data_IF_018215461528
#
_entry.id   IF_018215461528
#
_cell.length_a   1.000
_cell.length_b   1.000
_cell.length_c   1.000
_cell.angle_alpha   90.00
_cell.angle_beta   90.00
_cell.angle_gamma   90.00
#
_symmetry.space_group_name_H-M   'P 1'
#
loop_
_entity.id
_entity.type
_entity.pdbx_description
1 polymer ?
#
# COMPACT_ATOMS: atom_id res chain seq x y z
N UNK A 1 3.08 11.75 12.72
CA UNK A 1 3.00 12.82 11.44
C UNK A 1 3.97 13.39 11.45
N UNK A 2 5.19 12.96 10.59
CA UNK A 2 6.49 13.90 10.26
C UNK A 2 6.49 15.45 9.14
N UNK A 3 6.25 16.20 10.07
CA UNK A 3 6.02 17.65 8.96
C UNK A 3 7.69 17.92 9.08
N UNK A 4 7.83 18.20 7.96
CA UNK A 4 9.27 18.86 7.45
C UNK A 4 8.81 20.25 7.48
N UNK A 5 10.24 21.11 7.87
CA UNK A 5 9.97 22.50 7.63
C UNK A 5 9.97 22.61 6.30
N UNK A 6 9.35 23.98 5.61
CA UNK A 6 9.71 23.78 3.87
C UNK A 6 11.02 24.73 3.34
N UNK A 7 11.64 25.57 4.55
CA UNK A 7 12.99 26.33 4.94
C UNK A 7 14.00 25.29 4.76
N UNK A 8 13.79 23.91 4.80
CA UNK A 8 14.86 22.91 4.77
C UNK A 8 14.85 22.21 3.76
N UNK A 9 13.84 22.05 2.72
CA UNK A 9 13.35 21.59 1.93
C UNK A 9 13.15 22.28 -0.04
N UNK A 10 12.69 23.31 0.62
CA UNK A 10 12.64 24.29 -0.64
C UNK A 10 13.37 25.58 -0.66
N UNK A 11 13.90 26.40 -2.17
CA UNK A 11 14.83 27.41 -1.83
C UNK A 11 13.83 28.74 -1.66
N UNK A 12 14.41 29.60 -0.88
CA UNK A 12 13.59 31.04 -0.32
C UNK A 12 13.04 31.51 -1.54
N UNK A 13 13.37 31.36 -2.19
CA UNK A 13 12.61 32.37 -3.70
C UNK A 13 11.07 31.58 -3.88
N UNK A 14 10.98 30.38 -3.67
CA UNK A 14 9.33 29.82 -3.68
C UNK A 14 8.72 29.78 -2.71
N UNK A 15 9.67 29.70 -1.21
CA UNK A 15 8.90 29.57 0.08
C UNK A 15 8.27 31.80 -0.43
N UNK A 16 9.20 32.58 -0.46
CA UNK A 16 8.41 33.97 -0.68
C UNK A 16 7.06 33.73 -1.41
N UNK A 17 7.24 33.40 -2.57
CA UNK A 17 5.85 33.28 -3.41
C UNK A 17 5.08 32.40 -3.38
N UNK A 18 5.03 31.07 -2.42
CA UNK A 18 4.20 30.21 -1.66
C UNK A 18 3.19 31.33 -0.25
N UNK A 19 4.48 31.97 0.37
CA UNK A 19 3.64 32.92 1.19
C UNK A 19 2.88 33.97 0.87
N UNK A 20 2.81 34.23 -0.35
CA UNK A 20 2.01 34.94 -0.81
C UNK A 20 0.20 34.99 -0.69
N UNK A 21 0.35 33.49 -0.82
CA UNK A 21 -1.11 32.70 -1.48
C UNK A 21 -0.97 31.78 -0.19
N UNK A 22 -0.48 31.40 0.71
CA UNK A 22 -1.04 30.39 1.65
C UNK A 22 0.19 30.40 3.00
N UNK A 23 0.30 31.92 3.34
CA UNK A 23 0.78 32.35 4.37
C UNK A 23 0.33 31.83 6.01
N UNK A 24 1.53 31.35 6.88
CA UNK A 24 0.74 31.15 8.01
C UNK A 24 -0.39 29.59 7.78
N UNK A 25 -0.36 28.68 6.63
CA UNK A 25 -1.29 27.88 6.69
C UNK A 25 -0.20 26.52 6.59
N UNK A 26 -1.05 25.23 6.79
CA UNK A 26 0.10 23.99 6.49
C UNK A 26 -0.59 23.98 5.04
N UNK A 27 0.42 23.83 4.00
CA UNK A 27 -0.20 23.30 2.84
C UNK A 27 0.23 22.23 2.43
N UNK A 28 -0.59 20.90 1.88
CA UNK A 28 -0.21 19.57 1.30
C UNK A 28 0.17 19.91 -0.26
N UNK A 29 1.62 19.07 -0.41
CA UNK A 29 1.90 19.25 -1.55
C UNK A 29 1.36 17.74 -1.96
N UNK A 30 0.68 17.72 -2.68
CA UNK A 30 -0.09 16.25 -3.33
C UNK A 30 1.02 15.53 -4.45
N UNK A 31 1.72 14.40 -4.20
CA UNK A 31 2.11 13.11 -4.74
C UNK A 31 1.95 13.77 -6.19
N UNK A 32 3.11 13.90 -7.09
CA UNK A 32 3.20 14.21 -8.57
C UNK A 32 2.44 12.87 -8.80
N UNK A 33 1.49 12.70 -9.88
CA UNK A 33 1.22 11.24 -9.87
C UNK A 33 1.84 10.70 -11.15
N UNK A 34 3.00 9.85 -10.52
CA UNK A 34 3.48 9.19 -10.93
C UNK A 34 2.89 7.82 -12.18
N UNK A 35 3.17 7.84 -13.51
CA UNK A 35 2.41 6.84 -13.95
C UNK A 35 2.51 5.74 -13.35
N UNK A 36 1.30 5.20 -12.57
CA UNK A 36 1.18 3.97 -12.00
C UNK A 36 2.43 2.94 -12.05
N UNK A 37 3.50 3.50 -11.43
CA UNK A 37 4.63 2.66 -11.12
C UNK A 37 4.42 1.56 -10.86
N UNK A 38 4.59 0.40 -11.75
CA UNK A 38 4.29 -0.83 -11.50
C UNK A 38 3.19 -0.95 -10.08
N UNK A 39 2.28 -1.45 -9.88
CA UNK A 39 2.15 -2.54 -8.83
C UNK A 39 2.84 -2.77 -7.62
N UNK A 40 3.03 -1.54 -6.57
CA UNK A 40 5.01 -1.80 -6.06
C UNK A 40 5.29 -2.80 -5.35
N UNK A 41 6.05 -3.10 -5.88
CA UNK A 41 6.85 -5.18 -5.61
C UNK A 41 5.53 -5.80 -4.44
N UNK A 42 5.61 -5.34 -3.46
CA UNK A 42 5.03 -5.75 -2.04
C UNK A 42 3.42 -6.15 -2.97
N UNK A 43 2.67 -5.58 -3.36
CA UNK A 43 1.81 -5.65 -4.23
C UNK A 43 1.55 -7.26 -4.24
N UNK A 44 2.54 -7.41 -5.81
CA UNK A 44 2.90 -8.27 -7.11
C UNK A 44 3.12 -10.05 -5.92
N UNK A 45 3.91 -9.77 -4.91
CA UNK A 45 4.31 -10.63 -3.54
C UNK A 45 2.98 -11.26 -2.92
N UNK A 46 1.94 -10.00 -2.47
CA UNK A 46 0.86 -10.03 -1.98
C UNK A 46 0.09 -11.20 -3.02
N UNK A 47 0.13 -10.43 -4.57
CA UNK A 47 -0.93 -11.25 -5.08
C UNK A 47 -0.18 -12.55 -5.58
N UNK A 48 1.21 -13.08 -5.51
CA UNK A 48 1.54 -14.56 -6.01
C UNK A 48 1.10 -15.19 -4.11
N UNK A 49 1.48 -15.13 -3.26
CA UNK A 49 1.20 -15.54 -2.02
C UNK A 49 -0.05 -15.87 -2.41
N UNK A 50 -1.21 -14.88 -2.51
CA UNK A 50 -2.41 -15.14 -2.38
C UNK A 50 -2.88 -16.06 -3.44
N UNK A 51 -2.20 -16.26 -5.00
CA UNK A 51 -2.49 -17.31 -6.01
C UNK A 51 -2.05 -18.84 -5.14
N UNK A 52 -1.07 -18.47 -4.81
CA UNK A 52 -0.45 -20.06 -4.13
C UNK A 52 -1.52 -20.54 -3.19
N UNK A 53 -1.74 -19.45 -2.09
CA UNK A 53 -2.72 -20.25 -1.00
C UNK A 53 -3.92 -20.61 -1.99
N UNK A 54 -4.61 -19.80 -2.67
CA UNK A 54 -5.85 -20.15 -3.40
C UNK A 54 -5.39 -21.53 -4.12
N UNK A 55 -4.49 -21.63 -4.86
CA UNK A 55 -3.99 -22.97 -5.75
C UNK A 55 -3.97 -24.21 -4.72
N UNK A 56 -3.19 -24.24 -3.42
CA UNK A 56 -3.37 -25.27 -2.47
C UNK A 56 -4.31 -25.89 -1.64
N UNK A 57 -5.14 -24.65 -1.15
CA UNK A 57 -6.95 -24.59 -1.39
C UNK A 57 -7.62 -25.81 -1.66
N UNK A 58 -7.67 -25.37 -3.03
CA UNK A 58 -8.25 -26.32 -4.41
C UNK A 58 -7.20 -28.02 -4.42
N UNK A 59 -6.86 -27.29 -4.06
CA UNK A 59 -5.88 -29.22 -3.68
C UNK A 59 -6.52 -29.89 -2.97
N UNK A 60 -7.25 -29.16 -1.81
CA UNK A 60 -7.67 -30.26 -0.30
C UNK A 60 -7.03 -29.77 0.66
N UNK A 61 -6.31 -28.52 0.82
CA UNK A 61 -5.76 -28.47 2.03
C UNK A 61 -6.97 -28.07 2.69
N UNK A 62 -6.34 -27.97 4.07
CA UNK A 62 -7.19 -27.11 4.85
C UNK A 62 -7.17 -25.85 5.73
N UNK A 63 -7.61 -25.09 5.74
CA UNK A 63 -7.84 -23.54 6.27
C UNK A 63 -7.11 -23.54 6.84
N UNK A 64 -6.93 -23.86 8.04
CA UNK A 64 -6.19 -23.92 8.97
C UNK A 64 -4.76 -24.53 9.73
N UNK A 65 -4.55 -25.40 8.15
CA UNK A 65 -2.92 -25.72 7.39
C UNK A 65 -2.12 -24.76 7.41
N UNK A 66 -2.90 -23.73 5.74
CA UNK A 66 -2.70 -22.90 5.66
C UNK A 66 -2.63 -21.68 6.09
N UNK A 67 -3.29 -21.08 7.30
CA UNK A 67 -3.24 -20.20 8.06
C UNK A 67 -1.72 -20.39 9.21
N UNK A 68 -1.52 -21.46 9.32
CA UNK A 68 0.05 -21.97 10.06
C UNK A 68 1.05 -21.58 9.42
N UNK A 69 1.02 -22.66 7.98
CA UNK A 69 2.12 -21.93 7.14
C UNK A 69 2.63 -20.64 6.48
N UNK A 70 1.18 -19.82 6.50
CA UNK A 70 1.54 -18.55 5.91
C UNK A 70 1.42 -17.42 7.46
N UNK A 71 1.45 -18.39 8.33
CA UNK A 71 1.33 -17.27 10.03
C UNK A 71 0.55 -16.20 9.43
N UNK A 72 -0.84 -16.60 9.32
CA UNK A 72 -1.58 -15.52 9.03
C UNK A 72 -3.54 -16.54 9.63
N UNK A 73 -4.15 -15.13 10.15
CA UNK A 73 -5.72 -15.95 10.83
C UNK A 73 -6.24 -16.75 9.85
N UNK A 74 -6.90 -17.76 10.18
CA UNK A 74 -7.97 -18.28 8.92
C UNK A 74 -8.89 -17.22 8.73
N UNK A 75 -9.44 -16.24 9.42
CA UNK A 75 -10.19 -14.85 8.65
C UNK A 75 -9.54 -14.60 7.61
N UNK A 76 -8.31 -14.39 7.88
CA UNK A 76 -7.14 -13.30 6.52
C UNK A 76 -7.31 -14.59 5.32
N UNK A 77 -7.21 -15.98 5.87
CA UNK A 77 -7.19 -16.93 4.88
C UNK A 77 -8.60 -16.87 4.19
N UNK A 78 -9.66 -17.20 4.45
CA UNK A 78 -11.14 -16.79 4.24
C UNK A 78 -11.59 -15.74 3.11
N UNK A 79 -10.42 -14.48 3.80
CA UNK A 79 -10.93 -13.37 3.18
C UNK A 79 -9.92 -13.66 1.74
N UNK A 80 -9.04 -14.32 1.62
CA UNK A 80 -8.12 -14.36 0.22
C UNK A 80 -8.62 -15.52 -0.42
N UNK A 81 -9.38 -16.68 -0.25
CA UNK A 81 -10.21 -17.17 -0.81
C UNK A 81 -11.22 -16.88 -1.38
N UNK A 82 -12.09 -15.73 -0.88
CA UNK A 82 -13.12 -15.20 -1.20
C UNK A 82 -12.59 -14.03 -2.05
N UNK A 83 -11.94 -13.24 -2.40
CA UNK A 83 -11.04 -12.09 -2.99
C UNK A 83 -10.56 -13.17 -4.33
N UNK A 84 -9.73 -14.04 -3.91
CA UNK A 84 -9.45 -15.36 -5.37
C UNK A 84 -10.76 -15.35 -6.18
N UNK A 85 -11.35 -16.19 -5.80
CA UNK A 85 -12.78 -16.47 -6.35
C UNK A 85 -13.74 -15.76 -7.21
N UNK A 86 -13.85 -14.06 -6.75
CA UNK A 86 -14.36 -13.35 -7.15
C UNK A 86 -13.81 -12.69 -8.17
N UNK A 87 -12.47 -12.90 -8.64
CA UNK A 87 -11.62 -12.54 -9.81
C UNK A 87 -11.59 -13.67 -10.68
#
# INVERSE_FOLDING_TARGET
>A
MSYINANIVLPEELIKEIQKYADGINLYIPKVPEPKRACSSYKLEICKRNQEIYGRFLQGEKVSKLAAEYFLSEKSIYRILGEMKKK
#
